data_IF_661156130733
#
_entry.id   IF_661156130733
#
_cell.length_a   1.000
_cell.length_b   1.000
_cell.length_c   1.000
_cell.angle_alpha   90.00
_cell.angle_beta   90.00
_cell.angle_gamma   90.00
#
_symmetry.space_group_name_H-M   'P 1'
#
loop_
_entity.id
_entity.type
_entity.pdbx_description
1 polymer ?
#
# COMPACT_ATOMS: atom_id res chain seq x y z
N UNK A 1 -19.02 -25.74 -10.95
CA UNK A 1 -18.98 -24.64 -10.22
C UNK A 1 -17.52 -23.59 -10.46
N UNK A 2 -17.40 -23.28 -11.61
CA UNK A 2 -15.83 -22.57 -11.90
C UNK A 2 -16.43 -21.44 -12.44
N UNK A 3 -17.03 -20.55 -11.78
CA UNK A 3 -17.26 -18.99 -12.31
C UNK A 3 -16.45 -18.37 -11.22
N UNK A 4 -15.64 -18.09 -11.14
CA UNK A 4 -15.00 -17.26 -9.84
C UNK A 4 -13.55 -16.33 -10.61
N UNK A 5 -13.46 -17.04 -12.15
CA UNK A 5 -12.30 -16.23 -12.82
C UNK A 5 -13.39 -15.21 -13.58
N UNK A 6 -12.49 -14.01 -13.43
CA UNK A 6 -13.18 -12.37 -14.00
C UNK A 6 -14.29 -11.83 -14.11
N UNK A 7 -14.46 -11.91 -12.15
CA UNK A 7 -14.98 -10.22 -12.12
C UNK A 7 -14.12 -9.04 -12.82
N UNK A 8 -14.49 -8.50 -13.81
CA UNK A 8 -13.83 -7.21 -13.57
C UNK A 8 -14.26 -6.71 -12.81
N UNK A 9 -13.16 -6.07 -11.92
CA UNK A 9 -13.66 -5.56 -10.61
C UNK A 9 -14.08 -3.91 -10.94
N UNK A 10 -14.95 -3.25 -11.16
CA UNK A 10 -15.32 -2.09 -11.44
C UNK A 10 -14.51 -1.16 -11.26
N UNK A 11 -14.42 -0.02 -11.85
CA UNK A 11 -13.90 1.14 -11.32
C UNK A 11 -13.44 1.36 -9.84
N UNK A 12 -15.06 1.73 -9.20
CA UNK A 12 -15.42 2.08 -8.30
C UNK A 12 -14.64 1.09 -6.72
N UNK A 13 -14.51 -0.41 -6.63
CA UNK A 13 -14.10 -1.45 -6.37
C UNK A 13 -12.66 -1.35 -6.65
N UNK A 14 -12.36 -0.74 -7.48
CA UNK A 14 -10.45 -1.13 -7.37
C UNK A 14 -10.31 0.49 -6.62
N UNK A 15 -11.06 1.79 -6.77
CA UNK A 15 -10.68 3.07 -5.91
C UNK A 15 -10.77 2.72 -4.50
N UNK A 16 -12.04 1.78 -4.06
CA UNK A 16 -11.92 0.95 -2.52
C UNK A 16 -10.90 0.60 -2.07
N UNK A 17 -10.01 -0.20 -3.15
CA UNK A 17 -8.99 -1.43 -2.45
C UNK A 17 -8.04 -0.50 -2.45
N UNK A 18 -7.75 0.48 -3.39
CA UNK A 18 -6.26 1.38 -3.11
C UNK A 18 -6.58 1.99 -1.97
N UNK A 19 -7.74 2.81 -1.65
CA UNK A 19 -7.74 3.34 -0.39
C UNK A 19 -7.67 2.93 0.52
N UNK A 20 -7.72 1.42 0.51
CA UNK A 20 -7.67 0.80 1.75
C UNK A 20 -6.19 0.18 1.97
N UNK A 21 -5.58 0.06 0.87
CA UNK A 21 -3.91 0.01 0.89
C UNK A 21 -3.36 1.42 1.19
N UNK A 22 -3.71 2.62 0.73
CA UNK A 22 -3.39 3.53 1.24
C UNK A 22 -3.34 3.48 2.84
N UNK A 23 -4.50 4.15 3.38
CA UNK A 23 -4.98 3.75 4.65
C UNK A 23 -3.99 2.66 5.62
N UNK A 24 -3.86 1.17 4.57
CA UNK A 24 -3.04 0.58 5.78
C UNK A 24 -1.40 0.80 5.40
N UNK A 25 -1.04 1.41 4.05
CA UNK A 25 0.21 1.68 4.42
C UNK A 25 0.66 2.78 5.36
N UNK A 26 -0.06 4.02 5.45
CA UNK A 26 0.07 4.92 6.15
C UNK A 26 0.13 4.48 7.58
N UNK A 27 -0.77 3.50 8.51
CA UNK A 27 -0.44 2.84 9.65
C UNK A 27 0.89 2.75 9.90
N UNK A 28 1.05 1.72 8.92
CA UNK A 28 2.60 1.09 8.87
C UNK A 28 3.68 1.74 9.18
N UNK A 29 3.66 2.98 8.52
CA UNK A 29 4.64 4.37 8.05
C UNK A 29 4.53 4.98 10.06
N UNK A 30 3.62 5.32 10.26
CA UNK A 30 3.51 5.95 11.50
C UNK A 30 3.71 4.81 12.51
N UNK A 31 3.50 3.65 13.18
CA UNK A 31 3.62 2.90 13.49
C UNK A 31 5.60 2.31 13.40
N UNK A 32 5.83 2.12 12.66
CA UNK A 32 7.20 2.60 12.24
C UNK A 32 8.23 3.98 12.71
N UNK A 33 7.52 4.53 12.39
CA UNK A 33 7.97 5.85 12.84
C UNK A 33 8.16 6.03 14.28
N UNK A 34 6.76 5.92 15.02
CA UNK A 34 6.36 5.75 16.55
C UNK A 34 7.70 4.83 16.97
N UNK A 35 8.05 3.87 16.50
CA UNK A 35 8.55 2.37 17.17
C UNK A 35 10.15 3.16 17.14
N UNK A 36 10.69 4.06 15.26
CA UNK A 36 11.83 4.47 15.98
C UNK A 36 12.21 5.85 16.74
N UNK A 37 11.03 6.64 16.84
CA UNK A 37 11.17 7.61 18.15
C UNK A 37 11.55 7.11 19.45
N UNK A 38 11.00 5.79 19.47
CA UNK A 38 11.17 5.54 21.26
C UNK A 38 12.38 5.04 21.47
N UNK A 39 13.33 4.71 20.32
CA UNK A 39 14.61 4.40 20.39
C UNK A 39 15.14 5.13 20.09
N UNK A 40 15.11 6.75 19.61
CA UNK A 40 15.96 7.65 19.76
C UNK A 40 16.59 7.68 18.27
N UNK A 41 16.26 6.82 17.06
CA UNK A 41 16.23 6.70 15.65
C UNK A 41 16.39 8.16 15.10
N UNK A 42 17.87 8.80 14.57
CA UNK A 42 17.76 9.87 13.71
C UNK A 42 16.32 9.87 12.58
N UNK A 43 15.98 10.48 12.45
CA UNK A 43 14.44 10.66 11.58
C UNK A 43 15.03 10.53 9.92
N UNK A 44 16.53 10.34 9.40
CA UNK A 44 16.65 10.09 8.01
C UNK A 44 17.02 8.53 8.39
N UNK A 45 17.66 8.34 9.13
CA UNK A 45 17.56 6.68 9.15
C UNK A 45 16.21 5.79 9.38
N UNK A 46 15.15 6.78 10.46
CA UNK A 46 13.91 5.94 10.19
C UNK A 46 13.31 6.08 8.79
N UNK A 47 13.02 7.13 8.22
CA UNK A 47 13.05 7.34 6.54
C UNK A 47 13.65 5.97 5.91
N UNK A 48 14.97 6.21 6.05
CA UNK A 48 15.58 4.74 5.05
C UNK A 48 15.09 3.61 5.56
N UNK A 49 14.60 3.14 6.80
CA UNK A 49 14.55 2.15 7.22
C UNK A 49 12.95 1.98 6.68
N UNK A 50 12.25 2.64 6.79
CA UNK A 50 11.07 3.05 6.21
C UNK A 50 10.40 2.36 4.45
N UNK A 51 11.46 3.08 3.87
CA UNK A 51 11.58 2.91 2.57
C UNK A 51 11.68 1.60 2.60
N UNK A 52 12.31 1.10 2.78
CA UNK A 52 13.23 -0.22 3.00
C UNK A 52 11.86 -1.30 3.29
N UNK A 53 11.23 -1.28 3.77
CA UNK A 53 10.07 -2.12 4.42
C UNK A 53 9.38 -3.01 3.40
N UNK A 54 9.66 -4.11 3.68
CA UNK A 54 8.70 -5.39 2.69
C UNK A 54 7.50 -4.87 2.60
N UNK A 55 6.91 -4.88 3.90
CA UNK A 55 5.29 -4.73 3.77
C UNK A 55 5.12 -3.68 2.74
N UNK A 56 5.70 -2.48 2.71
CA UNK A 56 5.09 -0.90 2.66
C UNK A 56 5.54 -1.21 0.75
N UNK A 57 6.87 -2.16 0.24
CA UNK A 57 6.96 -1.90 -0.98
C UNK A 57 6.10 -3.21 -1.46
N UNK A 58 5.37 -3.92 -0.95
CA UNK A 58 4.10 -5.26 -1.27
C UNK A 58 2.97 -4.11 -1.63
N UNK A 59 2.91 -3.56 -0.94
CA UNK A 59 1.74 -2.40 -0.86
C UNK A 59 1.81 -1.42 -1.56
N UNK A 60 2.64 -0.73 -1.99
CA UNK A 60 2.98 -0.16 -3.24
C UNK A 60 3.28 -0.45 -4.43
N UNK A 61 3.71 -1.44 -4.76
CA UNK A 61 3.41 -2.17 -6.19
C UNK A 61 1.96 -2.69 -6.24
N UNK A 62 1.40 -3.16 -5.28
CA UNK A 62 -0.21 -3.57 -5.34
C UNK A 62 -0.81 -2.31 -5.71
N UNK A 63 -0.58 -1.03 -5.57
CA UNK A 63 -1.19 0.47 -5.66
C UNK A 63 -1.24 0.49 -7.03
N UNK A 64 0.37 0.37 -7.67
CA UNK A 64 0.52 0.26 -8.89
C UNK A 64 0.12 -0.16 -9.86
N UNK A 65 0.10 -1.48 -9.45
CA UNK A 65 -0.93 -2.39 -10.02
C UNK A 65 -2.66 -2.38 -10.34
N UNK A 66 -3.18 -2.28 -9.53
CA UNK A 66 -4.49 -1.56 -9.38
C UNK A 66 -4.61 0.13 -9.99
N UNK A 67 -4.10 1.02 -9.62
CA UNK A 67 -3.98 2.36 -10.95
C UNK A 67 -3.96 2.09 -12.49
N UNK A 68 -2.90 0.73 -12.60
CA UNK A 68 -2.55 0.54 -13.63
C UNK A 68 -4.06 -0.02 -14.70
N UNK A 69 -4.47 -1.26 -13.75
CA UNK A 69 -5.53 -1.62 -14.05
C UNK A 69 -6.58 -0.72 -14.58
N UNK A 70 -7.13 0.10 -13.20
CA UNK A 70 -8.01 1.37 -13.73
C UNK A 70 -7.41 2.24 -14.64
N UNK A 71 -6.68 2.59 -14.91
CA UNK A 71 -6.28 3.65 -16.44
C UNK A 71 -6.69 2.85 -17.41
N UNK A 72 -6.67 1.22 -17.93
CA UNK A 72 -7.21 0.63 -18.63
C UNK A 72 -8.60 0.50 -18.81
N UNK A 73 -9.42 0.78 -17.46
CA UNK A 73 -11.19 1.00 -17.68
C UNK A 73 -11.47 2.21 -17.53
N UNK A 74 -10.44 3.48 -18.00
CA UNK A 74 -10.93 4.61 -18.43
C UNK A 74 -11.43 5.01 -20.35
#
# INVERSE_FOLDING_TARGET
MLDQQKRLCSPEEIEQAITELERYRERIVNDLFQSARRVDVPHKTAMANIGKNPEIMRIDAKIEALQAKQSQLR
#
